data_IF_691056683796
#
_entry.id   IF_691056683796
#
_cell.length_a   1.000
_cell.length_b   1.000
_cell.length_c   1.000
_cell.angle_alpha   90.00
_cell.angle_beta   90.00
_cell.angle_gamma   90.00
#
_symmetry.space_group_name_H-M   'P 1'
#
loop_
_entity.id
_entity.type
_entity.pdbx_description
1 polymer ?
#
# COMPACT_ATOMS: atom_id res chain seq x y z
N UNK A 1 -18.67 19.87 -6.82
CA UNK A 1 -19.24 19.83 -7.97
C UNK A 1 -19.89 20.81 -8.14
N UNK A 2 -20.21 21.78 -9.10
CA UNK A 2 -21.29 22.73 -9.17
C UNK A 2 -22.14 21.94 -10.05
N UNK A 3 -23.71 21.79 -10.06
CA UNK A 3 -24.77 21.19 -10.78
C UNK A 3 -24.47 22.30 -11.53
N UNK A 4 -24.59 21.90 -13.03
CA UNK A 4 -25.09 22.70 -13.96
C UNK A 4 -25.94 22.47 -14.66
N UNK A 5 -27.39 23.25 -14.66
CA UNK A 5 -28.88 22.68 -15.64
C UNK A 5 -28.59 24.15 -15.96
N UNK A 6 -29.18 23.49 -17.56
CA UNK A 6 -29.25 24.54 -18.41
C UNK A 6 -27.96 25.38 -19.21
N UNK A 7 -26.87 24.73 -18.71
CA UNK A 7 -25.65 25.58 -18.75
C UNK A 7 -25.26 26.98 -17.99
N UNK A 8 -26.32 26.92 -16.93
CA UNK A 8 -25.76 27.78 -15.87
C UNK A 8 -25.11 26.79 -14.41
N UNK A 9 -24.38 27.36 -13.91
CA UNK A 9 -23.69 26.90 -12.27
C UNK A 9 -24.90 27.07 -11.65
N UNK A 10 -25.14 26.41 -10.70
CA UNK A 10 -26.27 26.29 -9.32
C UNK A 10 -25.25 26.01 -8.46
N UNK A 11 -25.64 26.78 -7.21
CA UNK A 11 -25.54 26.02 -5.85
C UNK A 11 -26.38 26.16 -4.90
N UNK A 12 -27.65 25.67 -5.38
CA UNK A 12 -28.65 25.53 -5.03
C UNK A 12 -29.44 24.27 -5.78
N UNK A 13 -30.13 23.36 -5.17
CA UNK A 13 -31.21 22.16 -5.83
C UNK A 13 -32.49 22.61 -4.84
N UNK A 14 -33.67 22.40 -5.87
CA UNK A 14 -35.12 22.96 -5.15
C UNK A 14 -35.77 21.14 -5.23
N UNK A 15 -35.91 20.44 -4.51
CA UNK A 15 -36.59 18.80 -4.53
C UNK A 15 -37.67 18.94 -3.82
N UNK A 16 -38.54 18.80 -4.24
CA UNK A 16 -40.40 18.59 -3.53
C UNK A 16 -40.36 20.00 -2.28
N UNK A 17 -40.37 21.04 -2.77
CA UNK A 17 -40.46 22.61 -2.52
C UNK A 17 -38.78 22.42 -1.14
N UNK A 18 -38.52 21.37 -1.28
CA UNK A 18 -37.00 22.21 0.09
C UNK A 18 -35.89 22.47 -0.91
N UNK A 19 -35.12 23.82 -0.05
CA UNK A 19 -33.93 24.43 -0.79
C UNK A 19 -33.01 23.46 0.24
N UNK A 20 -31.77 22.77 -0.94
CA UNK A 20 -30.30 22.61 -0.70
C UNK A 20 -29.59 23.31 -0.60
N UNK A 21 -29.08 23.96 -0.34
CA UNK A 21 -28.05 25.03 -0.85
C UNK A 21 -26.23 24.17 -0.48
N UNK A 22 -25.30 24.02 -1.39
CA UNK A 22 -24.38 24.01 -1.27
C UNK A 22 -23.47 24.85 -0.82
N UNK A 23 -23.29 25.08 0.63
CA UNK A 23 -22.30 25.84 1.22
C UNK A 23 -20.47 25.77 1.14
N UNK A 24 -20.49 24.59 0.22
CA UNK A 24 -19.12 24.47 -0.48
C UNK A 24 -19.02 24.75 -1.43
N UNK A 25 -18.09 25.79 -1.86
CA UNK A 25 -17.47 26.01 -3.42
C UNK A 25 -16.94 24.44 -3.18
N UNK A 26 -17.39 23.25 -3.87
CA UNK A 26 -16.86 22.16 -4.52
C UNK A 26 -15.21 22.58 -5.08
N UNK A 27 -14.09 23.27 -4.95
CA UNK A 27 -13.07 23.07 -5.80
C UNK A 27 -13.34 21.45 -6.22
N UNK A 28 -13.41 21.29 -7.67
CA UNK A 28 -13.34 19.82 -7.71
C UNK A 28 -12.39 19.35 -7.79
N UNK A 29 -12.43 18.14 -6.82
CA UNK A 29 -11.25 17.21 -6.67
C UNK A 29 -10.82 16.11 -8.06
N UNK A 30 -10.15 16.06 -8.24
CA UNK A 30 -10.02 15.48 -9.74
C UNK A 30 -10.94 13.95 -9.48
N UNK A 31 -11.89 13.51 -10.88
CA UNK A 31 -12.28 12.63 -10.46
C UNK A 31 -11.31 11.49 -10.25
N UNK A 32 -11.46 10.55 -9.70
CA UNK A 32 -10.87 9.28 -9.19
C UNK A 32 -10.82 8.55 -10.27
N UNK A 33 -10.13 8.18 -11.31
CA UNK A 33 -9.86 7.70 -13.17
C UNK A 33 -9.88 6.18 -12.81
N UNK A 34 -10.47 5.60 -12.82
CA UNK A 34 -10.33 3.72 -12.14
C UNK A 34 -10.29 3.32 -13.50
N UNK A 35 -10.55 3.65 -14.65
CA UNK A 35 -10.80 3.34 -15.64
C UNK A 35 -9.82 2.95 -16.14
N UNK A 36 -8.96 4.34 -16.60
CA UNK A 36 -7.35 4.54 -16.89
C UNK A 36 -6.54 3.85 -15.74
N UNK A 37 -6.58 3.66 -14.32
CA UNK A 37 -5.80 3.07 -13.88
C UNK A 37 -6.34 1.50 -13.99
N UNK A 38 -7.20 0.74 -14.00
CA UNK A 38 -7.23 -0.44 -14.34
C UNK A 38 -6.39 -0.80 -15.46
N UNK A 39 -6.97 -0.08 -16.58
CA UNK A 39 -5.97 -0.09 -18.00
C UNK A 39 -4.75 -0.49 -17.92
N UNK A 40 -3.61 0.69 -16.76
CA UNK A 40 -2.36 0.59 -16.85
C UNK A 40 -2.03 -0.66 -15.62
N UNK A 41 -3.26 -1.20 -14.91
CA UNK A 41 -2.88 -2.35 -13.68
C UNK A 41 -2.61 -3.52 -14.57
N UNK A 42 -3.29 -3.45 -16.23
CA UNK A 42 -3.29 -4.84 -16.51
C UNK A 42 -2.26 -4.79 -17.45
N UNK A 43 -0.73 -3.85 -17.12
CA UNK A 43 0.32 -3.32 -18.54
C UNK A 43 1.66 -3.60 -16.99
N UNK A 44 2.85 -4.10 -17.53
CA UNK A 44 3.70 -4.67 -16.99
C UNK A 44 4.71 -3.96 -18.25
N UNK A 45 5.05 -3.03 -17.86
CA UNK A 45 6.77 -2.43 -18.99
C UNK A 45 8.40 -2.68 -17.83
N UNK A 46 8.52 -1.90 -16.83
CA UNK A 46 9.42 -1.54 -16.01
C UNK A 46 10.60 -0.95 -16.96
N UNK A 47 10.06 0.25 -17.28
CA UNK A 47 10.81 1.72 -18.24
C UNK A 47 11.19 2.34 -17.14
N UNK A 48 12.71 2.86 -16.75
CA UNK A 48 12.82 3.74 -16.07
C UNK A 48 12.65 5.22 -16.38
N UNK A 49 11.61 5.92 -15.83
CA UNK A 49 11.33 7.05 -15.94
C UNK A 49 12.14 8.34 -15.44
N UNK A 50 13.26 8.32 -14.99
CA UNK A 50 13.97 9.50 -14.23
C UNK A 50 13.57 9.52 -12.75
N UNK A 51 14.02 10.95 -12.75
CA UNK A 51 13.41 11.78 -11.68
C UNK A 51 11.65 11.60 -11.28
N UNK A 52 11.33 11.75 -9.84
CA UNK A 52 9.77 12.30 -9.83
C UNK A 52 10.02 13.72 -9.91
N UNK A 53 9.18 13.81 -10.71
CA UNK A 53 8.81 15.64 -10.60
C UNK A 53 7.17 15.78 -10.72
N UNK A 54 7.47 17.23 -10.40
CA UNK A 54 5.79 17.88 -10.28
C UNK A 54 4.97 17.73 -11.45
N UNK A 55 5.28 17.79 -12.84
CA UNK A 55 4.46 17.38 -14.05
C UNK A 55 4.02 15.50 -13.77
N UNK A 56 4.95 14.73 -13.04
CA UNK A 56 4.13 13.81 -12.88
C UNK A 56 3.50 13.32 -11.61
N UNK A 57 3.37 14.19 -10.77
CA UNK A 57 2.50 14.47 -9.72
C UNK A 57 1.32 15.04 -10.02
N UNK A 58 1.26 16.19 -10.78
CA UNK A 58 0.26 16.92 -11.82
C UNK A 58 -0.73 15.72 -12.39
N UNK A 59 0.38 14.85 -12.88
CA UNK A 59 -0.44 14.00 -13.93
C UNK A 59 -1.31 13.28 -13.12
N UNK A 60 -0.54 12.02 -11.74
CA UNK A 60 -1.04 11.13 -10.87
C UNK A 60 -2.43 12.18 -10.30
N UNK A 61 -2.35 13.23 -9.74
CA UNK A 61 -3.66 13.80 -9.20
C UNK A 61 -4.58 14.27 -9.97
N UNK A 62 -4.37 14.27 -11.50
CA UNK A 62 -5.52 14.26 -12.10
C UNK A 62 -5.68 13.21 -12.87
N UNK A 63 -5.22 11.77 -12.51
CA UNK A 63 -6.01 10.31 -13.01
C UNK A 63 -5.07 10.04 -14.52
N UNK A 64 -4.39 11.04 -14.88
CA UNK A 64 -3.52 10.58 -16.25
C UNK A 64 -2.45 9.82 -16.20
N UNK A 65 -2.97 8.53 -16.29
CA UNK A 65 -1.71 7.27 -16.06
C UNK A 65 -1.17 7.08 -17.61
N UNK A 66 -1.25 7.64 -18.53
CA UNK A 66 -0.78 6.82 -19.74
C UNK A 66 0.59 6.82 -20.67
N UNK A 67 1.40 7.86 -19.06
CA UNK A 67 2.88 7.35 -19.67
C UNK A 67 3.39 6.90 -18.94
N UNK A 68 2.77 6.04 -17.88
CA UNK A 68 2.77 4.94 -16.58
C UNK A 68 2.50 3.63 -16.78
N UNK A 69 3.42 2.84 -16.32
CA UNK A 69 2.80 1.20 -16.31
C UNK A 69 3.48 0.71 -15.01
N UNK A 70 2.97 -0.18 -14.79
CA UNK A 70 2.97 -1.29 -13.70
C UNK A 70 4.47 -1.54 -14.10
N UNK A 71 5.28 -1.41 -12.69
CA UNK A 71 7.15 -2.12 -12.81
C UNK A 71 7.70 -0.70 -13.53
N UNK A 72 7.43 0.29 -14.21
CA UNK A 72 8.10 1.54 -14.01
C UNK A 72 8.83 2.11 -12.74
N UNK A 73 10.22 2.40 -12.93
CA UNK A 73 10.23 3.06 -11.70
C UNK A 73 10.49 5.05 -11.95
N UNK A 74 10.41 5.46 -10.55
CA UNK A 74 11.19 6.44 -10.24
C UNK A 74 12.73 6.23 -9.66
N UNK A 75 13.93 7.29 -9.78
CA UNK A 75 14.80 6.98 -9.18
C UNK A 75 15.23 8.62 -8.16
N UNK A 76 14.80 9.37 -7.07
CA UNK A 76 15.02 9.90 -6.31
C UNK A 76 16.50 9.71 -5.03
N UNK A 77 17.45 10.81 -5.37
CA UNK A 77 18.58 10.90 -3.95
C UNK A 77 19.35 9.42 -4.48
N UNK A 78 19.29 9.03 -5.01
CA UNK A 78 19.76 7.44 -5.64
C UNK A 78 19.04 6.15 -5.28
N UNK A 79 17.79 6.18 -4.70
CA UNK A 79 16.98 5.24 -4.39
C UNK A 79 15.91 5.04 -5.67
N UNK A 80 15.75 4.02 -6.29
CA UNK A 80 14.34 3.54 -7.25
C UNK A 80 13.63 2.91 -6.44
N UNK A 81 12.42 3.12 -7.01
CA UNK A 81 11.07 2.47 -6.50
C UNK A 81 10.38 2.28 -7.72
N UNK A 82 9.45 1.54 -7.33
CA UNK A 82 9.13 0.59 -8.77
C UNK A 82 7.46 1.41 -8.01
N UNK A 83 6.80 1.01 -9.86
CA UNK A 83 5.21 1.25 -9.45
C UNK A 83 4.95 -0.09 -9.24
N UNK A 84 4.21 -0.43 -8.18
CA UNK A 84 3.04 -1.90 -7.93
C UNK A 84 2.20 -1.72 -8.64
N UNK A 85 1.01 -0.48 -8.36
CA UNK A 85 -0.09 -0.24 -9.17
C UNK A 85 -0.48 1.36 -8.93
N UNK A 86 -1.94 1.25 -9.64
CA UNK A 86 -2.62 2.51 -9.77
C UNK A 86 -3.90 2.51 -9.12
N UNK A 87 -4.47 3.38 -8.38
CA UNK A 87 -5.29 3.93 -7.76
C UNK A 87 -5.91 2.70 -6.92
N UNK A 88 -4.75 1.71 -6.36
CA UNK A 88 -5.21 0.24 -5.72
C UNK A 88 -5.66 0.35 -4.17
N UNK A 89 -5.97 1.81 -3.39
CA UNK A 89 -6.62 1.67 -2.43
C UNK A 89 -8.08 2.32 -2.45
N UNK A 90 -8.24 3.38 -3.69
CA UNK A 90 -9.33 3.91 -3.74
C UNK A 90 -10.45 3.04 -3.75
N UNK A 91 -11.82 3.30 -3.15
CA UNK A 91 -12.87 2.65 -2.92
C UNK A 91 -12.95 1.89 -1.56
N UNK A 92 -12.31 1.91 -0.74
CA UNK A 92 -11.99 1.21 0.51
C UNK A 92 -12.46 2.38 1.75
N UNK A 93 -13.25 1.88 2.03
CA UNK A 93 -13.98 2.85 3.30
C UNK A 93 -13.68 3.78 4.22
N UNK A 94 -11.96 3.34 4.42
CA UNK A 94 -11.45 3.82 5.74
C UNK A 94 -10.23 4.82 4.83
N UNK A 95 -9.95 4.94 3.95
CA UNK A 95 -9.65 5.67 2.43
C UNK A 95 -10.17 6.27 1.48
N UNK A 96 -11.85 6.78 1.65
CA UNK A 96 -12.31 7.25 0.50
C UNK A 96 -11.72 8.68 0.35
N UNK A 97 -10.83 9.72 1.29
CA UNK A 97 -10.32 10.94 1.17
C UNK A 97 -9.89 10.73 0.25
N UNK A 98 -8.92 9.14 0.09
CA UNK A 98 -7.59 9.01 -1.16
C UNK A 98 -8.17 9.57 -2.46
N UNK A 99 -7.34 10.74 -3.18
CA UNK A 99 -7.31 10.98 -4.63
C UNK A 99 -6.73 9.81 -5.70
N UNK A 100 -6.47 10.32 -6.88
CA UNK A 100 -5.82 9.30 -8.07
C UNK A 100 -3.78 8.91 -7.11
N UNK A 101 -4.00 8.20 -7.09
CA UNK A 101 -2.35 7.94 -6.39
C UNK A 101 -2.18 6.54 -7.20
N UNK A 102 -0.66 6.43 -7.12
CA UNK A 102 0.21 5.50 -7.33
C UNK A 102 0.57 4.66 -5.93
N UNK A 103 0.75 2.99 -6.24
CA UNK A 103 1.30 2.43 -5.26
C UNK A 103 2.52 2.57 -5.16
N UNK A 104 3.60 2.80 -4.88
CA UNK A 104 5.03 2.47 -4.63
C UNK A 104 5.89 1.16 -3.82
N UNK A 105 6.65 0.54 -4.58
CA UNK A 105 7.35 -0.80 -3.85
C UNK A 105 9.12 -0.59 -3.64
N UNK A 106 9.57 -0.84 -2.76
CA UNK A 106 11.20 -0.35 -2.74
C UNK A 106 11.79 -1.43 -3.24
N UNK A 107 12.98 -1.40 -4.01
CA UNK A 107 14.06 -2.82 -3.75
C UNK A 107 13.63 -2.92 -2.09
N UNK A 108 14.51 -4.05 -2.16
CA UNK A 108 15.20 -4.56 -0.65
C UNK A 108 15.95 -3.81 -0.11
N UNK A 109 15.26 -2.95 1.31
CA UNK A 109 15.71 -2.75 2.36
C UNK A 109 16.92 -2.48 2.94
N UNK A 110 17.68 -3.87 2.95
CA UNK A 110 18.55 -4.61 3.85
C UNK A 110 17.89 -6.02 4.78
N UNK A 111 18.54 -6.66 4.98
CA UNK A 111 18.01 -7.95 5.94
C UNK A 111 17.59 -7.46 7.51
N UNK A 112 16.77 -7.86 8.04
CA UNK A 112 16.48 -7.09 9.69
C UNK A 112 15.65 -8.14 9.88
N UNK A 113 15.65 -8.32 11.37
CA UNK A 113 14.78 -8.87 12.16
C UNK A 113 13.92 -7.98 12.16
N UNK A 114 12.40 -9.24 12.56
CA UNK A 114 11.23 -8.55 13.26
C UNK A 114 11.24 -7.72 14.45
N UNK A 115 11.66 -8.73 15.23
CA UNK A 115 11.33 -8.12 16.49
C UNK A 115 13.36 -8.78 17.38
N UNK A 116 13.98 -8.38 17.95
CA UNK A 116 15.29 -8.45 19.17
C UNK A 116 15.53 -10.15 19.61
N UNK A 117 13.50 -10.70 19.90
CA UNK A 117 13.69 -11.66 20.80
C UNK A 117 12.36 -12.67 19.69
N UNK A 118 12.30 -13.96 19.60
CA UNK A 118 10.89 -15.08 19.15
C UNK A 118 9.75 -14.48 19.89
N UNK A 119 9.02 -13.32 19.35
CA UNK A 119 8.01 -12.84 20.04
C UNK A 119 7.22 -12.06 18.93
N UNK A 120 5.80 -11.65 18.76
CA UNK A 120 5.10 -11.37 17.87
C UNK A 120 3.77 -11.12 18.73
N UNK A 121 3.99 -11.00 19.97
CA UNK A 121 2.87 -10.53 21.35
C UNK A 121 1.94 -9.44 20.86
N UNK A 122 2.90 -8.44 20.92
CA UNK A 122 1.89 -7.30 20.29
C UNK A 122 1.63 -6.85 18.90
N UNK A 123 1.70 -7.79 18.02
CA UNK A 123 1.64 -7.85 16.26
C UNK A 123 2.32 -7.24 15.69
N UNK A 124 2.19 -6.82 14.43
CA UNK A 124 2.77 -6.19 13.58
C UNK A 124 3.49 -4.79 13.96
N UNK A 125 2.33 -3.86 14.49
CA UNK A 125 2.29 -2.63 14.91
C UNK A 125 3.02 -2.64 16.66
N UNK A 126 3.17 -3.94 16.93
CA UNK A 126 4.02 -3.77 18.01
C UNK A 126 5.50 -4.00 17.62
N UNK A 127 6.18 -4.57 16.74
CA UNK A 127 7.20 -5.12 16.66
C UNK A 127 8.78 -3.89 16.67
N UNK A 128 9.78 -4.19 16.71
CA UNK A 128 10.90 -3.25 16.31
C UNK A 128 11.23 -2.72 14.98
N UNK A 129 10.75 -3.81 13.98
CA UNK A 129 10.40 -3.24 12.41
C UNK A 129 9.46 -2.14 12.42
N UNK A 130 8.31 -2.22 12.78
CA UNK A 130 7.12 -1.38 12.89
C UNK A 130 7.70 0.24 14.19
N UNK A 131 7.88 -0.02 14.80
CA UNK A 131 8.18 1.14 15.72
C UNK A 131 9.31 1.80 16.10
N UNK A 132 11.08 1.23 15.07
CA UNK A 132 12.50 1.77 15.21
C UNK A 132 12.89 1.40 13.52
N UNK A 133 11.47 0.60 12.81
CA UNK A 133 13.09 0.65 11.83
C UNK A 133 11.76 1.62 10.39
N UNK A 134 11.00 1.14 10.33
CA UNK A 134 9.83 2.10 9.71
C UNK A 134 9.77 3.52 9.78
N UNK A 135 9.98 4.46 10.93
CA UNK A 135 10.77 5.38 10.86
C UNK A 135 11.87 5.83 10.07
N UNK A 136 12.61 5.35 10.06
CA UNK A 136 13.61 5.34 9.09
C UNK A 136 12.85 5.54 7.72
N UNK A 137 12.64 4.43 7.15
CA UNK A 137 11.98 4.78 5.86
C UNK A 137 11.50 5.50 5.30
N UNK A 138 9.63 5.97 6.18
CA UNK A 138 9.43 6.92 6.39
C UNK A 138 10.07 8.47 5.87
N UNK A 139 11.01 8.82 6.77
CA UNK A 139 11.78 9.83 6.89
C UNK A 139 12.91 9.77 5.63
N UNK A 140 13.58 8.89 4.95
CA UNK A 140 13.67 8.65 3.26
C UNK A 140 12.99 9.26 2.70
N UNK A 141 11.58 8.52 2.63
CA UNK A 141 10.77 8.77 1.55
C UNK A 141 9.86 10.46 1.64
N UNK A 142 9.97 10.72 3.00
CA UNK A 142 9.70 12.12 2.70
C UNK A 142 10.70 13.13 2.49
N UNK A 143 11.90 12.62 2.17
CA UNK A 143 13.41 13.47 1.63
C UNK A 143 12.78 13.16 0.09
N UNK A 144 12.48 12.08 -0.71
CA UNK A 144 12.83 11.85 -1.81
C UNK A 144 10.78 12.26 -2.45
N UNK A 145 10.01 12.52 -2.24
CA UNK A 145 8.58 12.56 -2.31
C UNK A 145 7.84 13.72 -1.55
N UNK A 146 8.70 14.06 -0.21
CA UNK A 146 8.09 15.32 0.21
C UNK A 146 6.45 15.46 0.27
N UNK A 147 5.72 16.25 -0.37
CA UNK A 147 4.51 16.95 0.03
C UNK A 147 3.62 15.54 -1.12
N UNK A 148 4.32 15.08 -1.84
CA UNK A 148 3.68 13.54 -2.39
C UNK A 148 3.54 12.65 -1.45
N UNK A 149 4.38 12.27 -0.83
CA UNK A 149 4.28 11.15 0.10
C UNK A 149 2.70 10.97 1.07
N UNK A 150 1.66 10.21 0.49
CA UNK A 150 0.85 10.25 0.81
C UNK A 150 0.37 9.49 2.40
N UNK A 151 -0.65 10.07 3.35
CA UNK A 151 -1.04 8.97 4.54
C UNK A 151 -2.60 8.62 4.08
N UNK A 152 -2.13 6.79 4.66
CA UNK A 152 -3.54 6.46 4.05
C UNK A 152 -3.99 5.66 5.57
N UNK A 153 -5.24 4.82 6.32
CA UNK A 153 -5.31 4.28 6.90
C UNK A 153 -5.16 3.00 6.62
N UNK A 154 -4.49 2.04 7.16
CA UNK A 154 -3.82 0.79 7.10
C UNK A 154 -4.41 -0.24 8.84
N UNK A 155 -4.80 -1.23 8.15
CA UNK A 155 -5.40 -2.26 9.25
C UNK A 155 -3.91 -3.27 9.77
N UNK A 156 -3.46 -3.04 10.47
CA UNK A 156 -2.40 -3.74 11.44
C UNK A 156 -2.68 -4.39 12.38
N UNK A 157 -1.87 -5.60 12.72
CA UNK A 157 -2.26 -6.28 14.34
C UNK A 157 -1.17 -5.76 15.25
N UNK A 158 -2.06 -5.68 16.11
CA UNK A 158 -1.65 -5.47 17.59
C UNK A 158 -1.18 -6.59 18.55
N UNK A 159 -1.84 -7.52 18.43
CA UNK A 159 -1.57 -8.71 19.40
C UNK A 159 -1.95 -10.29 18.39
N UNK A 160 -0.92 -10.71 19.28
CA UNK A 160 -1.08 -12.23 18.41
C UNK A 160 -0.74 -13.16 20.00
N UNK A 161 -1.58 -14.27 19.86
CA UNK A 161 -1.33 -15.45 20.94
C UNK A 161 -0.83 -16.75 19.89
N UNK A 162 -1.19 -17.83 20.73
CA UNK A 162 0.05 -19.26 20.35
C UNK A 162 -0.44 -19.82 18.62
N UNK A 163 -1.36 -19.64 18.09
CA UNK A 163 -2.09 -19.91 16.82
C UNK A 163 -1.94 -18.89 15.60
N UNK A 164 -2.82 -17.41 15.91
CA UNK A 164 -2.63 -16.22 15.12
C UNK A 164 -2.53 -15.15 15.94
N UNK A 165 -2.54 -14.00 14.99
CA UNK A 165 -3.02 -12.44 14.94
C UNK A 165 -4.65 -12.80 15.81
N UNK A 166 -4.52 -12.03 17.02
CA UNK A 166 -5.52 -12.17 17.49
C UNK A 166 -6.48 -10.15 18.26
N UNK A 167 -6.01 -9.49 17.90
CA UNK A 167 -6.07 -8.02 17.47
C UNK A 167 -5.53 -7.32 16.20
N UNK A 168 -6.16 -6.13 16.07
CA UNK A 168 -5.93 -5.48 15.29
C UNK A 168 -6.87 -4.16 14.89
N UNK A 169 -5.90 -2.91 14.69
CA UNK A 169 -6.65 -1.88 14.35
C UNK A 169 -6.20 -1.10 13.29
N UNK A 170 -6.59 0.15 13.13
CA UNK A 170 -6.55 1.25 11.88
C UNK A 170 -5.42 1.99 12.04
N UNK A 171 -4.54 2.58 12.04
CA UNK A 171 -3.44 3.06 12.03
C UNK A 171 -2.76 4.10 10.68
N UNK A 172 -3.11 5.58 11.15
CA UNK A 172 -2.53 6.37 9.38
C UNK A 172 -1.32 6.33 9.51
N UNK A 173 -1.21 5.38 8.31
CA UNK A 173 0.83 5.05 7.94
C UNK A 173 0.90 5.80 6.46
N UNK A 174 2.43 6.18 6.30
CA UNK A 174 3.12 6.81 5.27
C UNK A 174 3.83 5.54 4.56
N UNK A 175 4.11 4.76 4.85
CA UNK A 175 4.92 3.25 4.49
C UNK A 175 4.36 2.20 5.09
N UNK A 176 4.25 1.28 4.71
CA UNK A 176 4.34 -0.05 5.30
C UNK A 176 4.76 -0.74 4.75
N UNK A 177 4.59 -2.89 5.04
CA UNK A 177 5.11 -3.68 4.69
C UNK A 177 3.88 -4.36 4.15
N UNK A 178 4.11 -5.15 2.61
CA UNK A 178 3.21 -5.89 2.31
C UNK A 178 2.68 -7.43 3.50
N UNK A 179 1.20 -7.73 3.35
CA UNK A 179 0.69 -8.54 3.53
C UNK A 179 0.76 -9.77 2.43
N UNK A 180 0.34 -11.30 3.19
CA UNK A 180 0.37 -12.38 1.85
C UNK A 180 -0.76 -12.17 1.31
N UNK A 181 -1.68 -11.44 1.03
CA UNK A 181 -2.52 -11.14 -0.10
C UNK A 181 -2.32 -10.18 -1.14
N UNK A 182 -1.54 -8.59 -0.74
CA UNK A 182 -0.97 -7.86 -1.60
C UNK A 182 0.17 -8.94 -2.17
N UNK A 183 0.76 -10.10 -2.06
CA UNK A 183 1.92 -10.77 -2.68
C UNK A 183 1.08 -11.46 -3.68
N UNK A 184 0.48 -12.69 -3.06
CA UNK A 184 0.03 -13.67 -3.54
C UNK A 184 -1.46 -13.83 -4.09
N UNK A 185 -2.35 -12.56 -3.99
CA UNK A 185 -3.94 -13.08 -4.03
C UNK A 185 -4.39 -13.88 -3.03
N UNK A 186 -4.66 -14.10 -2.42
CA UNK A 186 -4.79 -15.20 -1.49
C UNK A 186 -4.62 -14.73 -0.14
N UNK A 187 -5.26 -15.24 0.97
CA UNK A 187 -4.98 -15.42 1.94
C UNK A 187 -3.83 -16.97 1.98
N UNK A 188 -2.39 -16.59 2.70
CA UNK A 188 -1.51 -17.72 2.73
C UNK A 188 -2.27 -18.48 3.63
N UNK A 189 -1.84 -20.04 3.33
CA UNK A 189 -2.07 -20.96 4.70
C UNK A 189 -1.14 -20.46 6.30
N UNK A 190 -0.30 -19.77 5.71
CA UNK A 190 0.15 -19.03 6.86
C UNK A 190 -0.58 -17.83 7.35
N UNK A 191 -1.42 -17.28 7.11
CA UNK A 191 -2.43 -16.06 6.97
C UNK A 191 -3.77 -16.82 8.22
N UNK A 192 -3.95 -16.89 9.05
CA UNK A 192 -5.12 -17.83 9.88
C UNK A 192 -6.33 -16.85 10.18
N UNK A 193 -7.21 -16.99 10.30
CA UNK A 193 -8.49 -16.51 9.64
C UNK A 193 -8.77 -17.07 11.52
N UNK A 194 -8.70 -15.72 11.92
CA UNK A 194 -8.21 -15.84 13.65
C UNK A 194 -10.38 -15.52 13.80
N UNK A 195 -10.77 -16.58 14.43
CA UNK A 195 -12.81 -16.93 14.79
C UNK A 195 -13.51 -16.91 13.55
N UNK A 196 -12.79 -17.13 12.56
CA UNK A 196 -13.34 -17.06 10.80
C UNK A 196 -13.33 -15.38 10.61
N UNK A 197 -12.60 -14.90 11.27
CA UNK A 197 -12.45 -13.47 10.40
C UNK A 197 -10.96 -13.62 9.55
N UNK A 198 -10.66 -12.91 8.84
CA UNK A 198 -9.47 -12.81 8.03
C UNK A 198 -8.82 -11.18 8.87
N UNK A 199 -7.76 -11.56 9.67
CA UNK A 199 -6.83 -10.12 9.96
C UNK A 199 -6.03 -9.55 8.94
N UNK A 200 -6.29 -10.19 7.63
CA UNK A 200 -5.71 -9.40 6.53
C UNK A 200 -7.01 -8.60 5.48
N UNK A 201 -7.88 -8.76 6.16
CA UNK A 201 -9.00 -7.73 5.82
C UNK A 201 -8.98 -6.51 6.25
N UNK A 202 -9.33 -5.91 4.99
CA UNK A 202 -9.01 -4.26 4.64
C UNK A 202 -9.26 -4.27 3.29
N UNK A 203 -8.68 -2.98 3.06
CA UNK A 203 -8.41 -2.49 2.03
C UNK A 203 -6.99 -3.51 0.73
N UNK A 204 -6.42 -4.48 1.49
CA UNK A 204 -5.39 -5.18 0.73
C UNK A 204 -5.88 -6.51 0.24
N UNK A 205 -7.44 -6.64 0.33
CA UNK A 205 -7.75 -7.67 -0.01
C UNK A 205 -7.40 -8.44 -1.44
N UNK A 206 -6.43 -7.70 -2.28
CA UNK A 206 -6.09 -8.46 -3.57
C UNK A 206 -4.88 -8.35 -4.05
N UNK A 207 -4.58 -9.12 -4.99
CA UNK A 207 -2.81 -9.04 -5.42
C UNK A 207 -2.48 -7.58 -5.62
N UNK A 208 -1.13 -7.34 -5.59
CA UNK A 208 -0.44 -6.00 -5.80
C UNK A 208 -0.29 -6.32 -7.48
N UNK A 209 -0.64 -5.05 -8.46
CA UNK A 209 -0.74 -5.71 -10.09
C UNK A 209 0.32 -5.82 -10.01
N UNK A 210 1.90 -5.40 -9.63
CA UNK A 210 3.31 -5.88 -9.82
C UNK A 210 3.38 -7.24 -9.78
N UNK A 211 3.30 -7.77 -8.41
CA UNK A 211 3.28 -9.22 -7.80
C UNK A 211 2.53 -9.84 -8.77
N UNK A 212 1.13 -9.98 -9.36
CA UNK A 212 0.12 -10.40 -10.28
C UNK A 212 0.87 -10.82 -11.73
N UNK A 213 1.54 -9.06 -12.21
CA UNK A 213 1.99 -9.25 -13.79
C UNK A 213 3.29 -9.52 -13.96
N UNK A 214 4.17 -9.82 -12.92
CA UNK A 214 5.34 -10.07 -12.80
C UNK A 214 5.81 -10.77 -11.61
N UNK A 215 5.52 -12.66 -11.70
CA UNK A 215 6.44 -13.15 -10.75
C UNK A 215 7.74 -13.08 -9.93
N UNK A 216 8.67 -12.73 -10.90
CA UNK A 216 9.84 -12.49 -10.48
C UNK A 216 9.83 -11.59 -9.58
N UNK A 217 8.87 -10.43 -8.98
CA UNK A 217 8.91 -9.43 -8.40
C UNK A 217 8.44 -10.02 -6.92
N UNK A 218 8.10 -11.47 -6.75
CA UNK A 218 7.93 -12.63 -5.65
C UNK A 218 9.17 -12.55 -5.07
N UNK A 219 10.09 -12.87 -6.06
CA UNK A 219 11.54 -13.68 -5.48
C UNK A 219 12.51 -12.92 -4.77
N UNK A 220 13.34 -13.24 -4.11
CA UNK A 220 14.95 -12.50 -4.04
C UNK A 220 16.03 -13.76 -3.65
N UNK A 221 16.69 -13.16 -4.35
CA UNK A 221 17.90 -14.13 -5.11
C UNK A 221 18.58 -15.00 -3.75
N UNK A 222 18.88 -16.45 -3.34
CA UNK A 222 18.84 -16.75 -2.10
C UNK A 222 18.51 -15.89 -0.74
N UNK A 223 17.44 -15.28 -0.60
CA UNK A 223 16.80 -14.82 0.85
C UNK A 223 15.56 -14.96 0.99
N UNK A 224 14.74 -14.74 1.98
CA UNK A 224 13.65 -14.35 2.66
C UNK A 224 13.05 -13.25 2.03
N UNK A 225 12.06 -12.86 1.93
CA UNK A 225 11.12 -11.41 2.70
C UNK A 225 10.38 -11.33 3.29
N UNK A 226 10.57 -10.39 4.41
CA UNK A 226 9.12 -10.24 5.09
C UNK A 226 8.13 -10.11 4.86
N UNK A 227 7.08 -10.83 5.43
CA UNK A 227 5.69 -9.72 5.14
C UNK A 227 5.17 -9.32 6.54
N UNK A 228 4.20 -9.13 6.57
CA UNK A 228 3.51 -8.41 7.56
C UNK A 228 2.51 -9.27 8.82
N UNK A 229 2.25 -10.32 8.08
CA UNK A 229 1.26 -11.46 8.64
C UNK A 229 2.19 -11.92 9.72
N UNK A 230 1.23 -12.14 10.83
CA UNK A 230 1.22 -12.96 11.86
C UNK A 230 0.83 -14.65 11.67
N UNK A 231 1.96 -15.31 11.46
CA UNK A 231 1.82 -16.85 11.47
C UNK A 231 1.14 -17.54 13.25
N UNK A 232 2.43 -17.55 13.96
CA UNK A 232 2.17 -18.38 15.32
C UNK A 232 2.72 -17.53 15.87
N UNK A 233 3.10 -17.85 17.31
CA UNK A 233 3.43 -16.90 18.70
C UNK A 233 4.92 -16.41 18.36
N UNK A 234 5.46 -16.83 17.93
CA UNK A 234 6.92 -16.57 17.67
C UNK A 234 7.48 -15.85 15.36
N UNK A 235 6.29 -16.31 14.85
CA UNK A 235 6.52 -16.75 13.79
C UNK A 235 5.79 -15.55 12.55
N UNK A 236 6.94 -14.58 11.71
CA UNK A 236 6.08 -13.69 10.70
C UNK A 236 5.99 -15.01 9.53
N UNK A 237 4.75 -14.34 8.80
CA UNK A 237 5.26 -14.70 7.12
C UNK A 237 6.25 -14.38 6.28
N UNK A 238 6.83 -14.54 5.19
CA UNK A 238 7.86 -14.41 4.53
C UNK A 238 7.21 -14.87 3.36
N UNK A 239 7.71 -14.28 1.66
CA UNK A 239 8.39 -15.09 0.70
C UNK A 239 9.60 -15.67 0.80
N UNK A 240 9.78 -16.90 0.12
CA UNK A 240 10.94 -17.56 0.04
C UNK A 240 11.31 -17.17 -1.05
N UNK A 241 12.95 -17.32 -1.64
CA UNK A 241 14.07 -16.78 -2.36
C UNK A 241 13.08 -17.19 -3.71
N UNK A 242 12.37 -18.06 -3.87
CA UNK A 242 11.89 -18.75 -4.86
C UNK A 242 10.19 -18.17 -5.48
N UNK A 243 10.16 -17.18 -4.58
CA UNK A 243 8.26 -16.30 -4.24
C UNK A 243 7.31 -17.22 -3.44
N UNK A 244 7.75 -18.76 -3.39
CA UNK A 244 6.94 -19.27 -2.50
C UNK A 244 6.61 -18.99 -1.20
N UNK A 245 5.45 -19.25 -0.72
CA UNK A 245 4.98 -19.05 1.07
C UNK A 245 5.78 -19.61 1.73
N UNK A 246 6.32 -18.57 2.99
CA UNK A 246 7.06 -19.32 3.60
C UNK A 246 6.79 -18.59 5.15
N UNK A 247 7.91 -18.62 5.92
CA UNK A 247 7.71 -18.08 7.38
C UNK A 247 9.20 -18.05 8.17
N UNK A 248 9.11 -17.53 9.31
CA UNK A 248 10.39 -17.47 9.78
C UNK A 248 10.11 -16.47 10.91
N UNK A 249 11.25 -17.07 12.11
CA UNK A 249 10.73 -16.48 13.63
C UNK A 249 11.43 -15.16 13.98
N UNK A 250 10.74 -14.42 14.72
CA UNK A 250 10.43 -13.16 14.68
C UNK A 250 12.50 -12.50 14.89
N UNK A 251 13.17 -13.45 15.34
CA UNK A 251 14.57 -12.73 15.67
C UNK A 251 15.31 -13.23 14.54
N UNK A 252 14.81 -13.52 14.16
CA UNK A 252 15.83 -13.75 12.16
C UNK A 252 16.13 -12.85 11.95
N UNK A 253 17.20 -12.12 11.37
CA UNK A 253 18.14 -11.30 10.77
C UNK A 253 18.62 -11.19 9.20
N UNK A 254 17.87 -12.36 8.78
CA UNK A 254 18.33 -12.84 7.51
C UNK A 254 17.22 -12.26 6.52
N UNK A 255 15.43 -12.70 6.55
CA UNK A 255 15.06 -11.76 5.77
C UNK A 255 15.09 -10.19 5.35
N UNK A 256 14.67 -10.26 4.11
CA UNK A 256 14.68 -8.84 3.78
C UNK A 256 13.79 -8.60 3.70
N UNK A 257 13.51 -6.87 3.86
CA UNK A 257 12.53 -5.39 3.97
C UNK A 257 12.13 -4.81 2.78
N UNK A 258 11.06 -5.16 2.38
CA UNK A 258 10.21 -4.02 1.79
C UNK A 258 9.24 -3.30 1.75
N UNK A 259 8.94 -2.22 1.54
CA UNK A 259 8.13 -1.27 2.00
C UNK A 259 7.44 -0.92 0.61
N UNK A 260 5.93 -0.96 0.60
CA UNK A 260 4.85 0.31 0.12
C UNK A 260 4.85 1.49 0.58
N UNK A 261 4.62 2.39 -0.27
CA UNK A 261 4.20 3.62 -0.08
C UNK A 261 3.45 4.46 -1.03
N UNK A 262 2.65 4.94 -0.94
CA UNK A 262 1.36 5.91 -1.92
C UNK A 262 2.23 7.33 -1.97
N UNK A 263 2.17 7.81 -3.25
CA UNK A 263 2.19 9.05 -3.79
C UNK A 263 1.29 9.37 -4.50
N UNK A 264 1.23 10.78 -4.88
CA UNK A 264 0.48 11.54 -5.54
C UNK A 264 1.13 12.69 -6.85
#
# INVERSE_FOLDING_TARGET
MSLIIDGVERNTLIINKNVYKFDHIWSPEPLINMAGANAQNAKYRGKNLGAFTEDYATKIKNGVFDSMQVGDTFTQNGHTYKIGGFNYLCGAEQNLKLGNHLIMVTDELGSRAMNPSDTNAGGFAGSDMWKSYFPTIINQLKKDFGKHLLTWNEFLTTGANDDAANKGEYFAVQASMMNTVMYWGSPSQYSPSYGGKNWNIGIENKQLPIMKLHSDEQKNDGRLTWQRDIFASEWFAAANDDGTEGEDIASDSHPDVRAFFLID
#
